data_IF_180404226733
#
_entry.id   IF_180404226733
#
_cell.length_a   1.000
_cell.length_b   1.000
_cell.length_c   1.000
_cell.angle_alpha   90.00
_cell.angle_beta   90.00
_cell.angle_gamma   90.00
#
_symmetry.space_group_name_H-M   'P 1'
#
loop_
_entity.id
_entity.type
_entity.pdbx_description
1 polymer ?
#
# COMPACT_ATOMS: atom_id res chain seq x y z
N UNK A 1 29.77 13.66 -8.34
CA UNK A 1 29.69 12.29 -8.33
C UNK A 1 28.19 12.49 -7.38
N UNK A 2 26.71 12.70 -8.39
CA UNK A 2 25.77 12.88 -7.08
C UNK A 2 24.93 12.55 -8.54
N UNK A 3 24.39 11.34 -8.49
CA UNK A 3 23.47 10.81 -9.16
C UNK A 3 22.25 10.49 -8.03
N UNK A 4 21.68 11.42 -7.60
CA UNK A 4 20.29 11.91 -6.78
C UNK A 4 19.48 11.35 -8.03
N UNK A 5 18.52 10.21 -8.10
CA UNK A 5 17.76 9.81 -9.04
C UNK A 5 16.30 10.32 -8.62
N UNK A 6 16.36 11.62 -9.47
CA UNK A 6 14.72 12.05 -9.55
C UNK A 6 13.99 11.26 -10.07
N UNK A 7 13.62 10.13 -10.01
CA UNK A 7 12.95 9.01 -11.15
C UNK A 7 11.49 8.81 -10.12
N UNK A 8 10.57 9.79 -10.04
CA UNK A 8 9.20 9.33 -9.73
C UNK A 8 9.20 8.81 -11.22
N UNK A 9 8.55 7.13 -11.20
CA UNK A 9 8.40 6.79 -12.50
C UNK A 9 7.05 7.39 -13.16
N UNK A 10 7.63 7.78 -14.50
CA UNK A 10 6.29 8.62 -15.10
C UNK A 10 4.57 7.84 -14.64
N UNK A 11 4.95 6.64 -14.57
CA UNK A 11 3.54 5.94 -14.06
C UNK A 11 3.10 6.95 -12.81
N UNK A 12 3.61 6.63 -11.60
CA UNK A 12 3.47 7.28 -10.53
C UNK A 12 2.63 8.45 -10.20
N UNK A 13 3.46 9.23 -11.10
CA UNK A 13 2.90 10.94 -11.90
C UNK A 13 1.94 10.78 -12.60
N UNK A 14 1.76 9.88 -13.29
CA UNK A 14 0.30 10.18 -14.14
C UNK A 14 -0.93 9.75 -13.64
N UNK A 15 -0.47 8.75 -12.46
CA UNK A 15 -1.52 8.30 -11.49
C UNK A 15 -1.94 9.65 -10.70
N UNK A 16 -0.82 10.39 -10.17
CA UNK A 16 -1.29 11.23 -9.09
C UNK A 16 -1.68 12.69 -9.37
N UNK A 17 -1.11 12.74 -10.81
CA UNK A 17 -2.59 13.78 -11.71
C UNK A 17 -4.04 13.11 -11.76
N UNK A 18 -3.77 12.10 -12.23
CA UNK A 18 -5.26 11.36 -12.39
C UNK A 18 -6.46 11.49 -11.14
N UNK A 19 -5.37 11.44 -10.04
CA UNK A 19 -6.15 10.97 -8.99
C UNK A 19 -6.24 12.56 -8.26
N UNK A 20 -6.36 13.80 -8.73
CA UNK A 20 -6.56 15.09 -8.30
C UNK A 20 -5.83 15.12 -6.54
N UNK A 21 -4.56 14.39 -6.59
CA UNK A 21 -3.85 14.43 -4.85
C UNK A 21 -3.13 15.37 -5.15
N UNK A 22 -3.10 16.92 -5.73
CA UNK A 22 -2.66 17.63 -5.24
C UNK A 22 -2.89 18.06 -4.09
N UNK A 23 -2.48 19.27 -3.71
CA UNK A 23 -3.02 19.71 -2.05
C UNK A 23 -3.72 20.87 -3.01
N UNK A 24 -4.78 21.09 -2.22
CA UNK A 24 -6.21 22.05 -3.10
C UNK A 24 -5.27 23.57 -3.19
N UNK A 25 -4.30 24.00 -4.12
CA UNK A 25 -3.75 25.12 -4.53
C UNK A 25 -4.69 26.19 -3.26
N UNK A 26 -4.18 27.24 -2.32
CA UNK A 26 -4.49 28.20 -1.08
C UNK A 26 -5.72 28.42 -1.78
N UNK A 27 -7.19 28.12 -1.92
CA UNK A 27 -8.00 29.34 -2.49
C UNK A 27 -8.99 29.25 -1.13
N UNK A 28 -9.38 30.30 -1.32
CA UNK A 28 -10.76 31.10 -0.66
C UNK A 28 -11.71 29.91 -0.23
N UNK A 29 -11.92 28.16 -1.03
CA UNK A 29 -12.78 27.87 -0.63
C UNK A 29 -11.70 26.58 0.47
N UNK A 30 -10.78 26.50 0.37
CA UNK A 30 -10.02 25.08 0.86
C UNK A 30 -10.70 25.91 2.32
N UNK A 31 -10.68 24.42 3.56
CA UNK A 31 -10.56 24.26 4.69
C UNK A 31 -9.85 23.71 5.13
N UNK A 32 -9.39 24.96 6.23
CA UNK A 32 -8.02 25.04 7.25
C UNK A 32 -7.84 23.54 8.28
N UNK A 33 -8.99 22.99 8.43
CA UNK A 33 -9.34 21.83 9.24
C UNK A 33 -10.09 21.38 8.93
N UNK A 34 -9.83 20.22 8.03
CA UNK A 34 -11.02 19.40 7.38
C UNK A 34 -11.47 18.14 8.20
N UNK A 35 -12.85 18.77 8.50
CA UNK A 35 -13.12 17.20 9.49
C UNK A 35 -13.52 16.17 9.35
N UNK A 36 -13.51 15.96 7.42
CA UNK A 36 -13.44 14.61 6.64
C UNK A 36 -12.65 14.15 6.67
N UNK A 37 -12.38 12.62 6.87
CA UNK A 37 -11.15 11.99 6.38
C UNK A 37 -10.54 11.55 4.63
N UNK A 38 -11.72 12.13 3.95
CA UNK A 38 -11.32 12.04 2.32
C UNK A 38 -10.79 14.20 2.50
N UNK A 39 -10.81 15.06 2.97
CA UNK A 39 -10.72 16.37 3.28
C UNK A 39 -9.13 15.98 3.73
N UNK A 40 -8.88 15.75 4.37
CA UNK A 40 -7.49 15.42 5.59
C UNK A 40 -6.83 14.58 4.72
N UNK A 41 -7.16 13.55 3.95
CA UNK A 41 -5.84 13.41 2.66
C UNK A 41 -5.94 13.91 1.73
N UNK A 42 -6.68 14.76 0.61
CA UNK A 42 -6.56 15.45 -0.17
C UNK A 42 -5.59 16.92 0.62
N UNK A 43 -5.51 16.85 1.31
CA UNK A 43 -4.87 18.17 2.30
C UNK A 43 -3.30 17.94 2.72
N UNK A 44 -3.21 16.69 2.65
CA UNK A 44 -1.74 16.15 2.97
C UNK A 44 -0.99 16.49 2.18
N UNK A 45 0.68 17.08 2.05
CA UNK A 45 1.68 17.68 1.22
C UNK A 45 2.15 15.88 0.95
N UNK A 46 1.64 14.95 0.00
CA UNK A 46 2.54 13.94 -0.19
C UNK A 46 4.11 14.63 -0.78
N UNK A 47 3.59 15.39 -1.66
CA UNK A 47 5.16 15.58 -2.28
C UNK A 47 6.07 16.06 -1.76
N UNK A 48 5.57 16.49 -0.36
CA UNK A 48 6.76 17.16 0.77
C UNK A 48 7.53 15.96 1.51
N UNK A 49 6.49 14.81 1.89
CA UNK A 49 7.18 13.92 2.35
C UNK A 49 7.75 12.62 1.53
N UNK A 50 7.95 12.45 0.06
CA UNK A 50 8.07 12.19 -1.03
C UNK A 50 9.48 12.44 -1.32
N UNK A 51 9.81 13.84 -0.92
CA UNK A 51 11.03 14.27 -1.14
C UNK A 51 12.14 14.24 -0.38
N UNK A 52 11.31 14.48 1.08
CA UNK A 52 11.77 15.33 2.35
C UNK A 52 12.67 14.25 2.91
N UNK A 53 11.61 12.75 2.87
CA UNK A 53 11.58 11.42 3.62
C UNK A 53 11.99 10.02 3.23
N UNK A 54 13.01 9.97 3.16
CA UNK A 54 13.94 8.57 3.04
C UNK A 54 12.96 7.58 3.37
N UNK A 55 12.86 7.29 4.86
CA UNK A 55 11.21 5.94 5.22
C UNK A 55 10.39 5.98 4.30
N UNK A 56 9.89 6.78 4.14
CA UNK A 56 8.49 6.99 3.08
C UNK A 56 8.60 6.35 2.01
N UNK A 57 9.94 6.06 1.21
CA UNK A 57 10.42 5.80 -0.60
C UNK A 57 10.44 4.19 -0.25
N UNK A 58 11.41 4.14 0.92
CA UNK A 58 11.92 2.43 0.94
C UNK A 58 10.80 2.04 1.51
N UNK A 59 9.56 2.40 2.51
CA UNK A 59 8.59 1.96 3.17
C UNK A 59 7.42 1.41 1.44
N UNK A 60 7.63 2.33 0.72
CA UNK A 60 6.60 1.61 -0.09
C UNK A 60 7.47 0.80 -1.21
N UNK A 61 8.53 1.03 -1.56
CA UNK A 61 9.45 0.18 -2.35
C UNK A 61 9.42 -1.05 -1.53
N UNK A 62 9.37 -1.42 -0.47
CA UNK A 62 9.46 -2.83 0.46
C UNK A 62 8.21 -3.23 0.31
N UNK A 63 7.34 -2.37 0.43
CA UNK A 63 5.72 -3.28 0.07
C UNK A 63 5.68 -3.89 -1.35
N UNK A 64 6.02 -2.68 -2.23
CA UNK A 64 5.69 -3.62 -3.80
C UNK A 64 6.51 -4.59 -4.14
N UNK A 65 8.21 -4.27 -3.45
CA UNK A 65 8.85 -5.74 -3.47
C UNK A 65 8.52 -6.69 -2.93
N UNK A 66 8.27 -7.37 -1.37
CA UNK A 66 7.58 -7.64 -0.94
C UNK A 66 6.18 -8.48 -1.16
N UNK A 67 5.20 -7.77 -1.76
CA UNK A 67 3.66 -8.06 -2.41
C UNK A 67 3.81 -9.23 -3.44
N UNK A 68 4.77 -9.60 -4.31
CA UNK A 68 5.05 -10.63 -5.46
C UNK A 68 5.15 -12.14 -4.74
N UNK A 69 6.17 -11.59 -3.14
CA UNK A 69 7.07 -12.87 -2.82
C UNK A 69 5.74 -13.81 -1.89
N UNK A 70 4.65 -12.66 -1.39
CA UNK A 70 3.80 -13.14 -0.17
C UNK A 70 2.94 -14.01 -1.55
N UNK A 71 2.55 -13.11 -2.28
CA UNK A 71 1.53 -13.73 -3.53
C UNK A 71 2.39 -15.45 -3.79
N UNK A 72 3.22 -15.41 -4.27
CA UNK A 72 4.09 -16.39 -4.57
C UNK A 72 3.84 -17.54 -3.39
N UNK A 73 4.22 -17.24 -1.51
CA UNK A 73 3.90 -17.96 -1.30
C UNK A 73 2.76 -18.71 -0.45
N UNK A 74 1.35 -17.25 -1.11
CA UNK A 74 -0.16 -17.64 -0.52
C UNK A 74 -0.47 -18.87 -1.41
N UNK A 75 -0.04 -18.56 -2.90
CA UNK A 75 -0.52 -19.78 -4.16
C UNK A 75 0.07 -21.07 -3.87
N UNK A 76 1.39 -21.37 -2.84
CA UNK A 76 2.30 -22.52 -2.89
C UNK A 76 1.66 -23.06 -1.28
N UNK A 77 0.80 -22.48 -0.58
CA UNK A 77 0.50 -22.98 0.60
C UNK A 77 -1.06 -23.25 0.54
N UNK A 78 -1.89 -22.50 -0.33
CA UNK A 78 -3.16 -22.88 -0.99
C UNK A 78 -3.60 -23.81 -1.77
N UNK A 79 -2.77 -25.17 -2.30
CA UNK A 79 -2.67 -25.75 -3.28
C UNK A 79 -3.78 -26.29 -2.40
N UNK A 80 -4.94 -27.36 -3.34
CA UNK A 80 -6.12 -28.10 -3.09
C UNK A 80 -5.64 -29.44 -1.72
N UNK A 81 -4.59 -29.98 -2.55
CA UNK A 81 -3.81 -30.98 -1.70
C UNK A 81 -3.82 -30.97 0.07
N UNK A 82 -3.25 -29.40 0.28
CA UNK A 82 -2.77 -28.79 1.18
C UNK A 82 -4.04 -28.35 1.80
N UNK A 83 -5.05 -27.87 1.30
CA UNK A 83 -6.85 -27.50 1.74
C UNK A 83 -7.36 -28.82 2.58
N UNK A 84 -7.20 -30.28 2.09
CA UNK A 84 -7.71 -31.45 2.01
C UNK A 84 -7.13 -31.78 2.98
N UNK A 85 -5.65 -32.01 3.26
CA UNK A 85 -5.31 -32.17 4.53
C UNK A 85 -5.30 -31.54 6.00
N UNK A 86 -5.86 -30.08 5.70
CA UNK A 86 -5.82 -29.17 7.01
C UNK A 86 -7.56 -28.89 7.09
N UNK A 87 -8.32 -30.29 6.09
CA UNK A 87 -9.66 -30.29 6.53
C UNK A 87 -9.73 -31.29 7.07
N UNK A 88 -9.03 -32.44 6.74
CA UNK A 88 -8.92 -33.86 7.52
C UNK A 88 -8.29 -33.40 8.79
N UNK A 89 -7.57 -32.92 9.11
CA UNK A 89 -6.65 -32.79 10.15
C UNK A 89 -7.73 -31.88 11.61
N UNK A 90 -8.66 -30.73 10.76
CA UNK A 90 -9.33 -30.62 11.46
C UNK A 90 -10.72 -31.09 11.54
N UNK A 91 -11.18 -32.10 11.23
CA UNK A 91 -12.41 -33.24 11.53
C UNK A 91 -12.10 -33.68 12.37
N UNK A 92 -10.79 -34.13 12.45
CA UNK A 92 -10.04 -35.65 13.36
C UNK A 92 -9.95 -34.43 15.00
N UNK A 93 -9.70 -33.40 14.46
CA UNK A 93 -9.72 -32.74 16.21
C UNK A 93 -11.25 -32.30 16.62
N UNK A 94 -11.96 -31.99 15.39
CA UNK A 94 -13.48 -31.49 16.07
C UNK A 94 -14.15 -33.05 16.48
N UNK A 95 -13.68 -34.09 16.52
CA UNK A 95 -13.99 -35.36 16.35
C UNK A 95 -13.67 -35.63 18.12
N UNK A 96 -12.21 -35.60 18.40
CA UNK A 96 -11.81 -35.88 19.56
C UNK A 96 -11.87 -34.55 20.87
N UNK A 97 -13.04 -33.75 20.41
CA UNK A 97 -13.49 -32.87 21.18
C UNK A 97 -14.49 -33.18 22.06
N UNK A 98 -15.23 -34.46 21.80
CA UNK A 98 -16.21 -34.78 22.38
C UNK A 98 -15.85 -35.71 23.73
#
# INVERSE_FOLDING_TARGET
MGFVMNTIPEFVGSVAEKLKLIPAKDSTRVMKFPYTTTAQIGLFPYRFYWKNQWLTRYWIYGIIITFPIINAIDKLSNTPENKKKWKEIRAKQFEGHH
#
